data_IF_561411053433
#
_entry.id   IF_561411053433
#
_cell.length_a   1.000
_cell.length_b   1.000
_cell.length_c   1.000
_cell.angle_alpha   90.00
_cell.angle_beta   90.00
_cell.angle_gamma   90.00
#
_symmetry.space_group_name_H-M   'P 1'
#
loop_
_entity.id
_entity.type
_entity.pdbx_description
1 polymer ?
#
# COMPACT_ATOMS: atom_id res chain seq x y z
N UNK A 1 -8.94 6.51 11.32
CA UNK A 1 -8.52 7.89 10.33
C UNK A 1 -9.65 7.71 9.09
N UNK A 2 -11.07 8.27 9.76
CA UNK A 2 -11.91 8.32 8.40
C UNK A 2 -11.49 8.49 7.31
N UNK A 3 -10.82 9.64 6.75
CA UNK A 3 -10.53 9.69 5.09
C UNK A 3 -9.60 8.46 4.47
N UNK A 4 -9.13 7.34 5.24
CA UNK A 4 -8.38 6.42 4.42
C UNK A 4 -9.10 5.47 4.01
N UNK A 5 -10.51 5.19 5.15
CA UNK A 5 -11.01 4.36 4.23
C UNK A 5 -12.33 4.42 3.20
N UNK A 6 -12.21 6.13 2.87
CA UNK A 6 -13.20 6.42 2.15
C UNK A 6 -12.09 6.01 0.96
N UNK A 7 -11.04 6.55 0.96
CA UNK A 7 -10.19 6.13 -0.35
C UNK A 7 -9.87 4.42 -0.66
N UNK A 8 -9.93 3.85 0.17
CA UNK A 8 -9.58 2.12 -0.03
C UNK A 8 -11.28 1.99 -0.54
N UNK A 9 -12.37 2.54 0.06
CA UNK A 9 -13.03 1.97 -1.05
C UNK A 9 -13.62 2.51 -2.16
N UNK A 10 -13.23 4.05 -2.08
CA UNK A 10 -13.03 4.75 -3.65
C UNK A 10 -12.37 4.18 -4.84
N UNK A 11 -11.23 3.12 -4.32
CA UNK A 11 -10.09 2.84 -4.92
C UNK A 11 -10.61 1.05 -5.58
N UNK A 12 -11.21 0.43 -4.30
CA UNK A 12 -11.91 -0.69 -4.91
C UNK A 12 -12.88 -0.49 -5.67
N UNK A 13 -13.93 0.55 -5.63
CA UNK A 13 -15.35 0.76 -6.46
C UNK A 13 -14.41 1.02 -8.35
N UNK A 14 -12.74 1.78 -8.38
CA UNK A 14 -12.64 1.88 -9.21
C UNK A 14 -12.72 0.50 -10.02
N UNK A 15 -12.68 0.55 -11.91
CA UNK A 15 -12.50 -0.13 -12.81
C UNK A 15 -10.87 -0.54 -13.12
N UNK A 16 -10.04 -1.67 -13.19
CA UNK A 16 -9.15 -1.51 -13.37
C UNK A 16 -8.57 -0.76 -14.18
N UNK A 17 -9.04 -0.74 -15.29
CA UNK A 17 -8.18 0.47 -16.11
C UNK A 17 -7.87 1.68 -15.49
N UNK A 18 -9.09 2.30 -14.90
CA UNK A 18 -8.39 3.48 -13.61
C UNK A 18 -7.91 3.35 -12.95
N UNK A 19 -8.31 2.49 -11.84
CA UNK A 19 -7.23 1.67 -11.30
C UNK A 19 -5.35 2.06 -11.40
N UNK A 20 -5.52 1.45 -12.74
CA UNK A 20 -4.06 1.37 -13.32
C UNK A 20 -3.88 3.22 -13.17
N UNK A 21 -4.49 3.65 -14.27
CA UNK A 21 -4.16 5.27 -14.33
C UNK A 21 -4.11 5.97 -13.49
N UNK A 22 -4.75 5.59 -11.90
CA UNK A 22 -4.25 6.06 -11.08
C UNK A 22 -2.97 6.04 -10.12
N UNK A 23 -2.78 4.32 -10.26
CA UNK A 23 -1.76 4.32 -9.19
C UNK A 23 -0.40 4.64 -9.91
N UNK A 24 -0.56 4.31 -11.79
CA UNK A 24 0.63 5.42 -12.46
C UNK A 24 0.99 6.76 -11.89
N UNK A 25 -0.19 7.98 -11.77
CA UNK A 25 0.11 8.59 -11.10
C UNK A 25 0.91 8.98 -10.56
N UNK A 26 0.28 8.03 -9.21
CA UNK A 26 0.54 8.14 -7.85
C UNK A 26 2.21 8.00 -7.65
N UNK A 27 2.29 6.73 -8.06
CA UNK A 27 4.20 5.91 -7.90
C UNK A 27 5.10 7.58 -8.90
N UNK A 28 4.14 7.79 -9.86
CA UNK A 28 4.88 8.85 -10.49
C UNK A 28 5.15 10.27 -9.69
N UNK A 29 6.29 10.54 -9.51
CA UNK A 29 6.68 11.56 -8.47
C UNK A 29 6.57 11.02 -7.08
N UNK A 30 6.65 9.84 -6.31
CA UNK A 30 6.66 9.10 -5.18
C UNK A 30 7.68 9.36 -5.01
N UNK A 31 8.27 10.45 -4.29
CA UNK A 31 9.78 10.50 -3.56
C UNK A 31 9.99 9.95 -2.34
N UNK A 32 8.56 9.84 -1.45
CA UNK A 32 8.40 9.60 -0.33
C UNK A 32 7.35 8.68 0.04
N UNK A 33 7.20 7.65 0.90
CA UNK A 33 5.55 7.07 1.19
C UNK A 33 4.76 7.24 1.80
N UNK A 34 3.46 7.94 0.88
CA UNK A 34 2.91 8.40 0.92
C UNK A 34 2.03 7.90 2.04
N UNK A 35 1.18 8.00 2.94
CA UNK A 35 0.34 7.32 3.87
C UNK A 35 -1.06 6.76 3.75
N UNK A 36 -1.36 6.80 2.07
CA UNK A 36 -2.45 5.94 1.38
C UNK A 36 -1.60 4.51 0.95
N UNK A 37 -0.60 4.53 0.68
CA UNK A 37 0.21 3.40 0.51
C UNK A 37 0.26 2.23 1.98
N UNK A 38 -0.33 2.66 3.15
CA UNK A 38 -0.04 2.13 4.25
C UNK A 38 -2.00 1.76 4.42
N UNK A 39 -2.55 2.50 3.94
CA UNK A 39 -4.15 2.29 4.00
C UNK A 39 -4.14 1.15 3.23
N UNK A 40 -3.83 1.55 2.01
CA UNK A 40 -4.00 0.28 1.07
C UNK A 40 -3.07 -0.92 1.68
N UNK A 41 -2.46 -1.05 2.22
CA UNK A 41 -1.37 -2.78 2.86
C UNK A 41 -2.36 -3.01 3.50
N UNK A 42 -3.88 -2.82 4.58
CA UNK A 42 -4.43 -2.91 4.95
C UNK A 42 -5.14 -3.50 4.63
N UNK A 43 -5.20 -3.36 3.14
CA UNK A 43 -6.59 -3.83 2.35
C UNK A 43 -6.04 -5.35 1.62
N UNK A 44 -6.26 -6.52 1.84
CA UNK A 44 -5.28 -7.57 1.41
C UNK A 44 -5.67 -7.56 -0.04
N UNK A 45 -6.97 -7.34 -0.44
CA UNK A 45 -7.22 -7.71 -1.98
C UNK A 45 -6.88 -5.96 -2.54
N UNK A 46 -7.03 -5.08 -2.18
CA UNK A 46 -6.73 -3.73 -2.64
C UNK A 46 -5.18 -3.99 -3.32
N UNK A 47 -4.51 -4.76 -2.02
CA UNK A 47 -3.05 -4.62 -2.11
C UNK A 47 -2.12 -5.72 -3.21
N UNK A 48 -2.86 -6.74 -3.23
CA UNK A 48 -2.76 -7.64 -4.35
C UNK A 48 -3.32 -7.11 -5.98
N UNK A 49 -4.52 -6.44 -5.99
CA UNK A 49 -4.83 -5.58 -7.20
C UNK A 49 -3.42 -4.85 -7.59
N UNK A 50 -3.13 -3.62 -6.36
CA UNK A 50 -2.10 -3.13 -6.46
C UNK A 50 -0.64 -3.54 -7.21
N UNK A 51 -0.37 -4.84 -6.74
CA UNK A 51 0.98 -5.00 -6.56
C UNK A 51 1.00 -6.10 -8.02
N UNK A 52 -0.39 -6.12 -8.77
CA UNK A 52 -0.62 -6.62 -9.41
C UNK A 52 -0.19 -5.61 -11.19
N UNK A 53 -0.66 -4.46 -10.79
CA UNK A 53 -0.53 -3.24 -11.85
C UNK A 53 0.64 -2.95 -11.30
N UNK A 54 1.37 -3.00 -10.15
CA UNK A 54 3.23 -2.43 -10.36
C UNK A 54 4.26 -3.41 -11.15
N UNK A 55 3.83 -4.80 -10.91
CA UNK A 55 4.20 -5.51 -11.90
C UNK A 55 4.13 -4.96 -13.56
N UNK A 56 2.47 -4.92 -13.88
CA UNK A 56 2.30 -5.00 -15.37
C UNK A 56 3.11 -3.40 -15.46
N UNK A 57 3.05 -2.34 -14.64
CA UNK A 57 3.35 -0.57 -14.68
C UNK A 57 5.50 -1.35 -14.83
N UNK A 58 6.01 -1.72 -14.20
CA UNK A 58 6.95 -2.16 -14.23
C UNK A 58 7.66 -3.25 -15.69
N UNK A 59 7.41 -3.78 -15.99
CA UNK A 59 7.29 -4.86 -17.29
C UNK A 59 6.94 -3.65 -18.58
N UNK A 60 6.46 -2.55 -18.42
CA UNK A 60 5.65 -1.05 -19.45
C UNK A 60 6.82 -0.08 -19.37
N UNK A 61 7.52 -0.19 -18.26
CA UNK A 61 8.53 1.17 -18.25
C UNK A 61 9.64 0.62 -19.05
N UNK A 62 9.72 -0.61 -18.64
CA UNK A 62 11.03 -1.54 -19.23
C UNK A 62 12.06 -0.56 -20.46
N UNK A 63 11.44 -0.25 -21.25
CA UNK A 63 12.02 0.38 -22.61
C UNK A 63 11.93 1.99 -22.44
N UNK A 64 11.49 2.46 -21.26
CA UNK A 64 11.03 4.10 -20.74
C UNK A 64 12.82 4.42 -20.99
N UNK A 65 12.53 6.04 -21.16
CA UNK A 65 13.52 6.46 -21.08
C UNK A 65 14.19 6.98 -19.68
N UNK A 66 13.04 6.94 -18.85
CA UNK A 66 13.07 7.56 -17.54
C UNK A 66 13.02 5.72 -16.82
N UNK A 67 13.29 4.77 -16.95
CA UNK A 67 13.04 3.67 -16.83
C UNK A 67 13.94 3.32 -15.24
N UNK A 68 15.10 3.65 -14.90
CA UNK A 68 15.54 3.40 -13.54
C UNK A 68 14.98 4.44 -12.60
N UNK A 69 14.37 5.78 -12.79
CA UNK A 69 13.13 6.35 -12.43
C UNK A 69 11.92 5.32 -11.60
N UNK A 70 11.37 4.91 -12.63
CA UNK A 70 10.35 4.38 -12.68
C UNK A 70 10.54 3.31 -11.37
N UNK A 71 11.76 2.66 -11.95
CA UNK A 71 12.27 1.41 -11.28
C UNK A 71 12.36 1.84 -9.62
N UNK A 72 13.10 2.81 -9.66
CA UNK A 72 12.92 3.29 -8.06
C UNK A 72 11.71 3.91 -7.38
N UNK A 73 10.55 4.52 -7.87
CA UNK A 73 8.98 4.65 -7.62
C UNK A 73 8.38 3.58 -7.83
N UNK A 74 8.80 2.66 -7.92
CA UNK A 74 7.65 1.27 -7.91
C UNK A 74 8.40 0.64 -6.77
N UNK A 75 9.12 0.42 -6.39
CA UNK A 75 10.02 -0.42 -5.74
C UNK A 75 10.15 0.51 -4.35
N UNK A 76 9.87 1.78 -4.08
CA UNK A 76 9.30 2.55 -2.98
C UNK A 76 8.50 1.78 -2.38
N UNK A 77 7.11 2.03 -3.73
CA UNK A 77 5.63 1.53 -3.92
C UNK A 77 5.29 0.76 -2.92
N UNK A 78 6.30 -0.45 -3.37
CA UNK A 78 6.42 -1.91 -3.23
C UNK A 78 6.18 -2.09 -1.33
N UNK A 79 7.86 -1.73 -1.39
CA UNK A 79 8.24 -1.81 0.09
C UNK A 79 6.88 -1.28 0.88
N UNK A 80 6.44 0.52 0.61
CA UNK A 80 4.95 0.75 1.17
C UNK A 80 4.08 -0.28 1.76
N UNK A 81 3.67 -0.68 0.77
CA UNK A 81 2.75 -1.90 0.40
C UNK A 81 3.22 -3.29 1.65
N UNK A 82 4.46 -3.38 1.38
CA UNK A 82 4.83 -4.47 2.43
C UNK A 82 5.28 -4.40 3.75
N UNK A 83 5.49 -3.03 4.29
CA UNK A 83 6.14 -2.88 5.43
C UNK A 83 4.18 -3.02 6.22
N UNK A 84 4.20 -4.18 7.42
CA UNK A 84 2.94 -4.48 7.81
C UNK A 84 2.98 -3.30 8.91
N UNK A 85 2.18 -2.28 8.96
CA UNK A 85 1.69 -1.66 10.34
C UNK A 85 1.80 -2.47 11.17
N UNK A 86 2.38 -2.55 12.37
CA UNK A 86 2.13 -3.66 13.36
C UNK A 86 0.78 -3.03 13.99
N UNK A 87 0.12 -4.05 13.40
CA UNK A 87 -0.88 -4.79 14.25
C UNK A 87 -0.71 -4.38 15.72
N UNK A 88 -1.12 -3.06 16.18
CA UNK A 88 -1.25 -3.10 17.85
C UNK A 88 -1.35 -5.02 18.24
N UNK A 89 -0.83 -5.58 18.46
CA UNK A 89 -1.66 -6.49 19.35
C UNK A 89 -1.97 -5.82 20.88
N UNK A 90 -3.17 -5.62 20.68
CA UNK A 90 -3.64 -5.63 21.95
C UNK A 90 -3.12 -6.99 22.18
N UNK A 91 -2.20 -7.18 23.15
CA UNK A 91 -1.63 -7.54 24.09
C UNK A 91 -2.82 -7.10 24.95
N UNK A 92 -3.91 -7.90 25.45
CA UNK A 92 -4.95 -7.91 26.12
C UNK A 92 -4.12 -8.99 27.03
N UNK A 93 -3.00 -8.28 28.27
CA UNK A 93 -2.61 -9.03 29.56
C UNK A 93 -3.80 -8.91 30.54
N UNK A 94 -4.71 -9.39 30.25
CA UNK A 94 -5.87 -10.11 31.32
C UNK A 94 -5.20 -11.76 31.78
N UNK A 95 -4.69 -11.16 32.48
CA UNK A 95 -5.03 -11.92 34.06
C UNK A 95 -4.10 -12.97 34.41
N UNK A 96 -3.79 -12.43 36.05
CA UNK A 96 -3.67 -13.62 37.06
C UNK A 96 -2.53 -12.53 38.10
N UNK A 97 -2.27 -12.12 39.33
CA UNK A 97 -3.06 -13.21 40.13
C UNK A 97 -2.94 -12.52 41.53
N UNK A 98 -4.18 -12.58 42.37
CA UNK A 98 -4.68 -11.98 43.39
C UNK A 98 -3.79 -13.01 44.57
N UNK A 99 -2.89 -12.49 45.50
CA UNK A 99 -2.47 -12.57 47.27
C UNK A 99 -1.75 -11.97 47.90
N UNK A 100 -1.79 -11.06 48.77
CA UNK A 100 -2.31 -11.85 50.08
C UNK A 100 -0.69 -12.34 50.73
N UNK A 101 0.11 -11.10 51.45
CA UNK A 101 0.67 -11.85 52.56
C UNK A 101 1.20 -10.46 53.28
#
# INVERSE_FOLDING_TARGET
MPAHDAIVEQWLAMSHPDLTNHVRRLVRGASRPSPVWTAVSAHPVLAARVRGILSALQSQMADHRDHAMWTLWITNTRHALTTPVPLEKSSLHVKRRNRAS
#
